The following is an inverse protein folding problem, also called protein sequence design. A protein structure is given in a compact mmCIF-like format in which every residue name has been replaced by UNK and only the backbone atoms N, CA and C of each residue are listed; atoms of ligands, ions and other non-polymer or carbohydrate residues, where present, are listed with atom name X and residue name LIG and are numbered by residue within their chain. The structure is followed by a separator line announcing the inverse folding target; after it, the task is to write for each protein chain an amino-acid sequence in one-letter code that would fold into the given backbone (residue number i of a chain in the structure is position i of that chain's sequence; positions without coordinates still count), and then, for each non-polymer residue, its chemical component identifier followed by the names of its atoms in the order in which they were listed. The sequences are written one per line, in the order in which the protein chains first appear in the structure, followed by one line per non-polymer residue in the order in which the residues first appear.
data_IF_336511642060
#
_entry.id   IF_336511642060
#
_cell.length_a   1.000
_cell.length_b   1.000
_cell.length_c   1.000
_cell.angle_alpha   90.00
_cell.angle_beta   90.00
_cell.angle_gamma   90.00
#
_symmetry.space_group_name_H-M   'P 1'
#
loop_
_entity.id
_entity.type
_entity.pdbx_description
1 polymer ?
#
# COMPACT_ATOMS: atom_id res chain seq x y z
N UNK A 1 -10.43 8.22 3.28
CA UNK A 1 -9.66 7.07 3.41
C UNK A 1 -10.65 6.01 2.30
N UNK A 2 -10.25 5.35 1.53
CA UNK A 2 -11.29 3.93 1.13
C UNK A 2 -10.29 2.84 1.52
N UNK A 3 -11.28 1.72 1.85
CA UNK A 3 -10.50 0.44 1.87
C UNK A 3 -11.07 -0.45 0.64
N UNK A 4 -10.67 -1.22 -0.36
CA UNK A 4 -10.81 -2.40 -1.16
C UNK A 4 -10.33 -3.42 -0.90
N UNK A 5 -10.71 -4.33 -1.38
CA UNK A 5 -10.29 -5.98 -1.63
C UNK A 5 -8.70 -5.80 -1.72
N UNK A 6 -7.72 -5.19 -2.07
CA UNK A 6 -6.63 -4.97 -2.26
C UNK A 6 -5.87 -4.45 -0.85
N UNK A 7 -6.39 -3.80 -0.39
CA UNK A 7 -5.44 -2.69 1.22
C UNK A 7 -6.49 -1.92 1.59
N UNK A 8 -5.37 -0.75 2.19
CA UNK A 8 -5.64 0.37 2.40
C UNK A 8 -4.92 1.67 1.66
N UNK A 9 -5.76 2.22 1.38
CA UNK A 9 -5.14 3.79 0.67
C UNK A 9 -5.44 5.07 1.37
N UNK A 10 -4.24 5.58 1.71
CA UNK A 10 -4.51 6.89 2.23
C UNK A 10 -4.10 7.86 1.29
N UNK A 11 -4.12 9.30 1.34
CA UNK A 11 -3.67 10.74 1.31
C UNK A 11 -2.86 10.85 2.07
N UNK A 12 -1.21 11.10 1.40
CA UNK A 12 0.07 11.21 1.96
C UNK A 12 0.16 12.81 1.26
N UNK A 13 1.31 14.03 1.96
CA UNK A 13 2.21 14.83 1.59
C UNK A 13 3.36 14.32 1.61
N UNK A 14 4.39 14.43 0.41
CA UNK A 14 5.46 14.49 0.43
C UNK A 14 5.81 15.79 1.17
N UNK A 15 6.92 15.68 2.17
CA UNK A 15 7.53 16.64 3.25
C UNK A 15 8.56 17.56 2.36
N UNK A 16 9.44 16.79 1.01
CA UNK A 16 10.38 17.56 0.52
C UNK A 16 10.15 18.65 -0.72
N UNK A 17 8.88 18.14 -1.20
CA UNK A 17 7.97 18.76 -1.98
C UNK A 17 6.69 19.34 -1.99
N UNK A 18 5.86 18.80 -1.20
CA UNK A 18 4.42 19.43 -0.57
C UNK A 18 3.09 18.80 -1.84
N UNK A 19 3.88 17.75 -2.56
CA UNK A 19 2.89 17.38 -3.22
C UNK A 19 2.07 16.24 -2.45
N UNK A 20 1.29 16.02 -3.11
CA UNK A 20 -0.15 15.06 -2.45
C UNK A 20 0.58 13.79 -3.37
N UNK A 21 0.14 12.53 -2.60
CA UNK A 21 0.36 11.27 -3.10
C UNK A 21 -0.60 10.11 -2.71
N UNK A 22 -0.88 9.10 -3.30
CA UNK A 22 -2.10 8.31 -3.04
C UNK A 22 -0.99 6.98 -2.70
N UNK A 23 -1.17 6.76 -1.28
CA UNK A 23 -0.20 5.51 -0.88
C UNK A 23 -1.26 4.54 -0.48
N UNK A 24 -0.17 3.06 -1.08
CA UNK A 24 -1.49 1.82 -0.80
C UNK A 24 -0.64 0.83 0.14
N UNK A 25 -0.87 0.99 1.51
CA UNK A 25 -0.87 0.00 2.22
C UNK A 25 -0.89 -1.70 1.87
N UNK A 26 0.12 -2.76 1.48
CA UNK A 26 -0.01 -4.13 1.32
C UNK A 26 0.33 -4.85 2.60
N UNK A 27 -0.66 -6.18 3.07
CA UNK A 27 -0.24 -6.67 3.76
C UNK A 27 0.52 -7.91 3.07
N UNK A 28 2.57 -8.10 3.72
CA UNK A 28 2.64 -9.15 3.30
C UNK A 28 3.23 -10.43 3.69
N UNK A 29 2.23 -10.48 5.24
CA UNK A 29 2.23 -11.68 6.02
C UNK A 29 1.53 -12.63 5.11
N UNK A 30 1.64 -14.06 4.93
CA UNK A 30 1.16 -14.78 4.06
C UNK A 30 1.24 -14.89 2.51
N UNK A 31 2.51 -14.00 2.38
CA UNK A 31 3.07 -13.97 0.70
C UNK A 31 4.02 -14.83 0.39
N UNK A 32 4.93 -15.74 1.69
CA UNK A 32 5.78 -16.66 1.54
C UNK A 32 5.07 -18.19 1.38
N UNK A 33 3.75 -18.59 0.86
CA UNK A 33 2.85 -19.53 0.22
C UNK A 33 3.47 -19.82 -1.25
N UNK A 34 5.30 -20.25 -1.16
CA UNK A 34 5.55 -21.52 -2.52
C UNK A 34 5.75 -20.18 -3.48
N UNK A 35 6.68 -20.43 -4.39
CA UNK A 35 7.15 -20.55 -5.26
C UNK A 35 7.67 -21.98 -5.17
N UNK A 36 7.15 -23.21 -5.46
CA UNK A 36 7.41 -24.69 -5.52
C UNK A 36 7.59 -24.73 -7.04
N UNK A 37 8.56 -24.80 -7.95
CA UNK A 37 8.59 -25.04 -9.28
C UNK A 37 7.35 -26.52 -9.58
#
# INVERSE_FOLDING_TARGET
MTKGAFGKVFICYDVDTGSELAIKQISIRGLNSETTQ
#
